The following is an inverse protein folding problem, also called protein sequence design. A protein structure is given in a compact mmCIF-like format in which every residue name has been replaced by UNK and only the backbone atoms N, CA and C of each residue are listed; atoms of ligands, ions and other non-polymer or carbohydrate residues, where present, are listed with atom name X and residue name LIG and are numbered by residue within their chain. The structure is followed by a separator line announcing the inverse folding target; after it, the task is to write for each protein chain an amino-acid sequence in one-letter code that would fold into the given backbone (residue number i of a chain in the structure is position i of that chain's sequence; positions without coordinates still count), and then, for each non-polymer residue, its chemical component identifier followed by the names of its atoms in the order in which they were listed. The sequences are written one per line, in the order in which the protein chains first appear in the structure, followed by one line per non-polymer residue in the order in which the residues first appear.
data_IF_947898941972
#
_entry.id   IF_947898941972
#
_cell.length_a   1.000
_cell.length_b   1.000
_cell.length_c   1.000
_cell.angle_alpha   90.00
_cell.angle_beta   90.00
_cell.angle_gamma   90.00
#
_symmetry.space_group_name_H-M   'P 1'
#
loop_
_entity.id
_entity.type
_entity.pdbx_description
1 polymer ?
#
# COMPACT_ATOMS: atom_id res chain seq x y z
N UNK A 1 62.35 18.43 -6.94
CA UNK A 1 61.09 18.89 -6.25
C UNK A 1 60.04 18.22 -7.53
N UNK A 2 59.30 16.69 -7.59
CA UNK A 2 58.73 16.94 -8.67
C UNK A 2 56.75 17.08 -7.90
N UNK A 3 56.22 17.78 -8.26
CA UNK A 3 55.04 17.93 -7.84
C UNK A 3 54.11 17.49 -8.62
N UNK A 4 53.66 15.96 -7.88
CA UNK A 4 53.01 15.43 -8.84
C UNK A 4 51.52 15.87 -9.59
N UNK A 5 50.94 15.45 -10.61
CA UNK A 5 49.62 15.65 -10.72
C UNK A 5 48.75 15.53 -9.90
N UNK A 6 48.77 14.48 -9.87
CA UNK A 6 47.32 14.38 -8.45
C UNK A 6 47.28 15.31 -7.26
N UNK A 7 48.36 15.78 -6.96
CA UNK A 7 48.50 16.69 -6.03
C UNK A 7 47.63 18.07 -6.47
N UNK A 8 48.36 18.19 -7.64
CA UNK A 8 47.15 19.72 -7.95
C UNK A 8 45.83 19.36 -8.17
N UNK A 9 44.99 18.25 -8.52
CA UNK A 9 44.60 18.06 -8.97
C UNK A 9 43.36 18.06 -7.60
N UNK A 10 43.88 17.35 -6.71
CA UNK A 10 43.14 17.37 -4.83
C UNK A 10 43.10 18.92 -4.59
N UNK A 11 44.74 19.49 -5.14
CA UNK A 11 44.17 20.97 -4.42
C UNK A 11 43.46 21.68 -5.17
N UNK A 12 43.29 21.64 -6.49
CA UNK A 12 42.23 22.30 -7.35
C UNK A 12 40.45 21.72 -6.64
N UNK A 13 40.47 20.86 -6.94
CA UNK A 13 38.42 19.99 -5.98
C UNK A 13 38.52 20.70 -4.61
N UNK A 14 39.56 20.45 -4.12
CA UNK A 14 39.38 20.93 -2.19
C UNK A 14 39.31 22.63 -2.55
N UNK A 15 39.89 22.96 -3.04
CA UNK A 15 39.99 24.58 -3.51
C UNK A 15 39.04 24.92 -3.79
N UNK A 16 38.58 24.23 -4.87
CA UNK A 16 36.91 24.48 -5.52
C UNK A 16 35.93 24.31 -4.13
N UNK A 17 35.86 23.50 -4.10
CA UNK A 17 34.90 23.13 -2.60
C UNK A 17 35.04 24.02 -1.47
N UNK A 18 36.10 24.44 -1.31
CA UNK A 18 36.03 25.51 -0.01
C UNK A 18 35.80 26.99 -0.55
N UNK A 19 35.94 27.52 -2.41
CA UNK A 19 35.13 28.87 -2.77
C UNK A 19 34.10 29.06 -2.74
N UNK A 20 33.04 27.45 -3.31
CA UNK A 20 31.97 27.49 -3.33
C UNK A 20 30.94 27.48 -2.13
N UNK A 21 31.32 26.91 -1.08
CA UNK A 21 30.55 27.01 0.32
C UNK A 21 30.61 28.13 0.57
N UNK A 22 31.07 29.28 0.47
CA UNK A 22 30.33 30.90 1.58
C UNK A 22 29.07 30.90 0.02
N UNK A 23 28.95 30.92 -1.12
CA UNK A 23 28.00 30.64 -1.99
C UNK A 23 26.73 30.47 -1.83
N UNK A 24 26.96 29.13 -1.30
CA UNK A 24 26.04 28.16 -1.38
C UNK A 24 25.28 28.49 0.27
N UNK A 25 25.76 29.14 1.52
CA UNK A 25 25.20 29.61 2.47
C UNK A 25 24.96 31.07 2.26
N UNK A 26 25.38 31.90 1.69
CA UNK A 26 24.33 32.97 1.42
C UNK A 26 23.34 33.11 0.55
N UNK A 27 23.18 32.23 -0.35
CA UNK A 27 22.35 31.38 -0.99
C UNK A 27 20.85 31.25 -0.30
N UNK A 28 21.65 29.74 0.74
CA UNK A 28 20.61 29.27 1.84
C UNK A 28 19.48 30.32 2.69
N UNK A 29 20.68 31.76 3.03
CA UNK A 29 20.14 32.86 3.92
C UNK A 29 19.99 33.29 3.30
N UNK A 30 19.96 33.91 1.94
CA UNK A 30 19.08 34.73 1.33
C UNK A 30 17.57 34.40 0.94
N UNK A 31 17.29 32.29 0.45
CA UNK A 31 16.46 31.94 0.62
C UNK A 31 15.13 31.76 1.94
N UNK A 32 16.56 31.81 2.88
CA UNK A 32 15.86 32.37 4.28
C UNK A 32 14.80 33.45 4.63
N UNK A 33 15.60 34.49 4.12
CA UNK A 33 15.02 35.86 4.57
C UNK A 33 14.16 36.06 3.51
N UNK A 34 13.65 35.76 2.14
CA UNK A 34 12.67 35.64 1.27
C UNK A 34 11.85 35.19 1.78
N UNK A 35 12.17 33.87 2.21
CA UNK A 35 10.56 33.52 2.48
C UNK A 35 9.99 33.44 4.21
N UNK A 36 10.50 35.26 4.87
CA UNK A 36 9.95 35.61 5.96
C UNK A 36 9.97 36.65 5.60
N UNK A 37 9.33 37.48 4.38
CA UNK A 37 8.89 38.40 3.44
C UNK A 37 7.32 38.24 4.43
N UNK A 38 6.81 39.45 4.52
CA UNK A 38 5.22 39.11 4.76
C UNK A 38 4.12 38.44 3.56
N UNK A 39 4.49 39.20 2.23
CA UNK A 39 3.61 38.29 0.94
C UNK A 39 4.30 36.53 1.51
N UNK A 40 5.20 36.31 1.45
CA UNK A 40 5.14 34.80 1.23
C UNK A 40 4.83 34.37 2.63
N UNK A 41 4.70 34.88 4.02
CA UNK A 41 4.17 34.54 5.09
C UNK A 41 2.86 34.41 4.52
N UNK A 42 2.11 35.08 3.69
CA UNK A 42 0.51 34.67 3.72
C UNK A 42 0.23 34.00 2.55
N UNK A 43 1.25 34.02 1.42
CA UNK A 43 0.67 32.45 0.88
C UNK A 43 1.35 31.67 1.28
N UNK A 44 2.31 31.56 2.25
CA UNK A 44 2.48 29.70 3.24
C UNK A 44 1.18 29.84 3.92
N UNK A 45 0.61 30.94 4.81
CA UNK A 45 -0.82 30.61 5.79
C UNK A 45 -1.40 30.50 5.12
N UNK A 46 -2.02 30.89 3.46
CA UNK A 46 -3.35 30.73 2.80
C UNK A 46 -3.54 29.19 2.04
N UNK A 47 -1.71 28.49 1.77
CA UNK A 47 -1.79 27.31 1.15
C UNK A 47 -1.57 25.87 2.46
N UNK A 48 -1.34 26.62 3.93
CA UNK A 48 -1.50 25.58 5.24
C UNK A 48 -2.99 25.87 5.15
N UNK A 49 -3.76 26.67 5.06
CA UNK A 49 -5.21 26.53 5.16
C UNK A 49 -5.67 25.88 4.30
N UNK A 50 -5.57 26.30 3.14
CA UNK A 50 -6.28 25.64 1.83
C UNK A 50 -6.02 23.56 2.39
N UNK A 51 -4.58 23.43 3.23
CA UNK A 51 -4.72 22.25 2.68
C UNK A 51 -5.27 21.47 3.92
N UNK A 52 -5.37 22.07 5.36
CA UNK A 52 -6.41 21.86 6.43
C UNK A 52 -7.85 21.89 6.17
N UNK A 53 -8.23 23.06 5.39
CA UNK A 53 -9.64 22.76 4.82
C UNK A 53 -9.67 21.32 3.98
N UNK A 54 -9.14 20.83 2.61
CA UNK A 54 -9.04 19.78 2.16
C UNK A 54 -8.69 18.58 2.84
N UNK A 55 -7.86 18.61 4.01
CA UNK A 55 -7.75 17.60 4.97
C UNK A 55 -9.06 17.06 5.55
N UNK A 56 -9.48 17.93 5.97
CA UNK A 56 -11.08 18.04 7.19
C UNK A 56 -11.80 17.12 5.97
N UNK A 57 -11.86 18.12 4.50
CA UNK A 57 -13.11 17.58 3.75
C UNK A 57 -12.69 15.82 3.46
N UNK A 58 -11.32 15.20 3.46
CA UNK A 58 -11.10 14.46 3.32
C UNK A 58 -11.46 13.57 4.51
N UNK A 59 -11.06 13.78 5.40
CA UNK A 59 -12.27 12.82 7.00
C UNK A 59 -13.32 13.10 6.86
N UNK A 60 -14.09 14.05 6.49
CA UNK A 60 -15.38 14.07 6.20
C UNK A 60 -15.78 12.72 5.08
N UNK A 61 -15.29 12.89 4.12
CA UNK A 61 -15.30 12.03 2.78
C UNK A 61 -15.06 10.63 3.56
N UNK A 62 -14.07 10.06 4.13
CA UNK A 62 -13.83 8.74 4.48
C UNK A 62 -14.50 8.54 5.58
N UNK A 63 -15.08 9.39 6.18
CA UNK A 63 -16.21 8.97 7.17
C UNK A 63 -17.36 8.44 6.63
N UNK A 64 -17.41 9.06 5.36
CA UNK A 64 -18.86 8.31 4.73
C UNK A 64 -18.86 7.74 4.07
N UNK A 65 -17.64 6.99 3.73
CA UNK A 65 -17.24 5.48 2.47
C UNK A 65 -17.26 4.55 3.85
N UNK A 66 -17.24 5.00 5.52
CA UNK A 66 -17.06 4.03 6.23
C UNK A 66 -15.07 3.54 6.50
N UNK A 67 -14.35 4.39 5.30
CA UNK A 67 -13.23 4.00 5.84
C UNK A 67 -12.45 4.61 7.32
N UNK A 68 -12.03 3.58 8.36
CA UNK A 68 -11.63 4.16 9.72
C UNK A 68 -10.37 5.22 9.42
N UNK A 69 -10.51 5.85 10.95
CA UNK A 69 -9.27 6.60 11.17
C UNK A 69 -8.23 6.93 10.47
N UNK A 70 -7.81 7.17 9.22
CA UNK A 70 -6.98 7.13 8.24
C UNK A 70 -5.66 8.62 8.76
N UNK A 71 -4.66 7.76 8.93
CA UNK A 71 -3.64 9.04 8.69
C UNK A 71 -3.56 9.75 7.39
N UNK A 72 -3.08 11.47 7.87
CA UNK A 72 -3.11 12.21 6.52
C UNK A 72 -2.00 12.16 5.67
N UNK A 73 -1.40 10.94 5.97
CA UNK A 73 -0.53 10.73 4.68
C UNK A 73 -0.98 9.62 3.50
N UNK A 74 -2.24 9.41 3.78
CA UNK A 74 -2.78 8.48 2.81
C UNK A 74 -3.11 9.28 1.21
N UNK A 75 -2.69 8.57 0.21
CA UNK A 75 -2.90 9.24 -0.90
C UNK A 75 -3.92 8.60 -1.77
N UNK A 76 -4.66 7.37 -1.82
CA UNK A 76 -4.90 6.23 -2.66
C UNK A 76 -6.44 5.62 -1.45
N UNK A 77 -7.61 5.09 -2.26
CA UNK A 77 -8.48 4.89 -1.27
C UNK A 77 -8.63 3.13 -0.97
N UNK A 78 -7.47 2.60 -1.78
CA UNK A 78 -6.75 1.39 -1.26
C UNK A 78 -5.80 1.16 -1.46
N UNK A 79 -4.91 1.56 -0.71
CA UNK A 79 -3.30 1.59 -0.53
C UNK A 79 -2.55 0.33 -1.42
N UNK A 80 -3.30 -1.00 -1.01
CA UNK A 80 -3.00 -1.70 -2.24
C UNK A 80 -3.55 -2.13 -3.54
N UNK A 81 -4.38 -1.25 -3.76
CA UNK A 81 -5.43 -1.59 -4.98
C UNK A 81 -4.00 -1.39 -6.37
N UNK A 82 -4.11 -2.23 -7.09
CA UNK A 82 -3.04 -2.57 -8.18
C UNK A 82 -3.29 -1.49 -9.66
N UNK A 83 -4.71 -0.87 -9.79
CA UNK A 83 -4.86 0.20 -10.31
C UNK A 83 -4.60 1.43 -9.98
N UNK A 84 -3.96 1.60 -9.13
CA UNK A 84 -3.68 2.85 -8.46
C UNK A 84 -2.54 3.90 -8.93
N UNK A 85 -2.86 5.06 -9.51
CA UNK A 85 -2.35 6.40 -10.34
C UNK A 85 -1.94 7.34 -8.92
N UNK A 86 -0.45 7.54 -9.66
CA UNK A 86 0.18 8.95 -8.34
C UNK A 86 -0.55 9.86 -8.72
N UNK A 87 -1.52 10.17 -8.23
CA UNK A 87 -2.09 11.90 -7.96
C UNK A 87 -2.05 12.60 -7.60
N UNK A 88 -1.21 12.01 -5.85
CA UNK A 88 -0.97 12.94 -4.47
C UNK A 88 -2.78 13.25 -4.14
N UNK A 89 -2.29 13.91 -2.81
CA UNK A 89 -3.57 14.18 -1.68
C UNK A 89 -4.78 14.89 -2.67
N UNK A 90 -4.38 15.79 -3.85
CA UNK A 90 -5.54 16.37 -4.48
C UNK A 90 -6.20 15.44 -5.02
N UNK A 91 -5.57 14.34 -6.41
CA UNK A 91 -5.82 13.31 -6.05
C UNK A 91 -7.18 12.18 -5.70
N UNK A 92 -6.49 11.96 -4.49
CA UNK A 92 -7.07 11.45 -3.47
C UNK A 92 -8.25 11.89 -2.89
N UNK A 93 -8.61 13.28 -2.80
CA UNK A 93 -9.58 14.23 -2.69
C UNK A 93 -10.85 13.95 -3.68
N UNK A 94 -10.66 14.20 -4.25
CA UNK A 94 -10.95 14.01 -5.73
C UNK A 94 -11.71 12.67 -6.14
N UNK A 95 -11.27 11.26 -5.83
CA UNK A 95 -11.86 10.27 -6.18
C UNK A 95 -12.55 10.15 -5.23
N UNK A 96 -12.41 10.27 -3.84
CA UNK A 96 -13.24 10.30 -2.13
C UNK A 96 -14.49 10.80 -2.65
N UNK A 97 -14.69 12.22 -3.29
CA UNK A 97 -15.65 13.42 -4.18
C UNK A 97 -16.28 12.20 -4.60
N UNK A 98 -15.87 11.29 -6.03
CA UNK A 98 -16.65 10.88 -6.80
C UNK A 98 -17.10 9.52 -6.50
N UNK A 99 -15.96 8.95 -5.78
CA UNK A 99 -16.92 7.40 -4.67
C UNK A 99 -18.02 7.70 -4.11
N UNK A 100 -18.19 9.00 -2.88
CA UNK A 100 -19.23 9.47 -2.62
C UNK A 100 -20.79 9.68 -3.60
N UNK A 101 -20.52 10.75 -4.46
CA UNK A 101 -21.44 11.13 -5.20
C UNK A 101 -21.69 9.92 -5.88
N UNK A 102 -21.36 8.80 -6.49
CA UNK A 102 -21.47 7.18 -6.79
C UNK A 102 -22.13 6.44 -6.09
N UNK A 103 -22.20 6.39 -4.58
CA UNK A 103 -22.72 6.04 -3.58
C UNK A 103 -21.97 4.61 -3.70
N UNK A 104 -20.34 4.32 -3.96
CA UNK A 104 -19.52 3.16 -4.29
C UNK A 104 -19.39 2.40 -2.86
N UNK A 105 -19.53 1.12 -3.07
CA UNK A 105 -19.20 0.31 -2.07
C UNK A 105 -17.99 -0.98 -2.85
N UNK A 106 -16.96 -1.10 -2.18
CA UNK A 106 -16.69 -2.60 -2.36
C UNK A 106 -17.21 -3.75 -2.47
N UNK A 107 -16.41 -4.50 -3.49
CA UNK A 107 -17.25 -5.50 -4.08
C UNK A 107 -17.17 -7.00 -2.56
N UNK A 108 -18.23 -7.67 -2.67
CA UNK A 108 -18.52 -8.65 -1.58
C UNK A 108 -17.35 -9.76 -2.00
N UNK A 109 -16.41 -9.47 -2.51
CA UNK A 109 -15.30 -10.62 -2.98
C UNK A 109 -14.27 -9.78 -3.40
N UNK A 110 -13.09 -9.46 -2.86
CA UNK A 110 -11.94 -9.13 -3.48
C UNK A 110 -10.83 -10.04 -3.51
N UNK A 111 -10.52 -10.16 -5.23
CA UNK A 111 -9.20 -10.81 -5.41
C UNK A 111 -7.95 -9.99 -4.62
N UNK A 112 -6.93 -10.76 -4.10
CA UNK A 112 -5.75 -10.09 -3.82
C UNK A 112 -4.38 -11.73 -3.93
N UNK A 113 -3.65 -10.73 -4.71
CA UNK A 113 -1.88 -11.52 -5.05
C UNK A 113 -1.43 -11.63 -4.10
N UNK A 114 -0.72 -12.48 -3.76
CA UNK A 114 0.37 -12.38 -2.75
C UNK A 114 1.25 -13.51 -3.31
N UNK A 115 2.36 -12.12 -3.33
CA UNK A 115 4.10 -12.73 -3.94
C UNK A 115 4.82 -12.72 -2.49
N UNK A 116 5.47 -13.49 -2.54
CA UNK A 116 6.49 -13.76 -1.12
C UNK A 116 7.39 -14.38 -1.94
N UNK A 117 8.99 -13.61 -1.47
CA UNK A 117 9.92 -13.82 -1.97
C UNK A 117 11.51 -14.15 -1.17
N UNK A 118 11.63 -15.05 -1.14
CA UNK A 118 13.51 -14.98 -0.17
C UNK A 118 14.70 -14.83 -1.05
N UNK A 119 15.60 -15.27 -0.54
CA UNK A 119 16.99 -14.12 -0.80
C UNK A 119 17.53 -13.25 -0.60
N UNK A 120 18.88 -13.31 -0.74
CA UNK A 120 19.94 -11.73 -0.05
C UNK A 120 19.69 -10.55 -1.43
N UNK A 121 18.97 -11.24 -2.18
CA UNK A 121 18.93 -10.01 -3.89
C UNK A 121 17.80 -9.38 -3.60
N UNK A 122 17.48 -7.66 -3.73
CA UNK A 122 16.33 -7.16 -3.89
C UNK A 122 14.91 -8.62 -4.47
N UNK A 123 14.00 -8.42 -4.21
CA UNK A 123 12.98 -9.10 -4.32
C UNK A 123 12.22 -8.12 -5.67
N UNK A 124 12.63 -8.96 -7.05
CA UNK A 124 11.77 -8.17 -7.94
C UNK A 124 10.35 -8.78 -8.03
N UNK A 125 8.80 -8.17 -7.81
CA UNK A 125 7.80 -8.72 -7.72
C UNK A 125 7.21 -8.47 -9.10
N UNK A 126 6.05 -9.09 -9.54
CA UNK A 126 5.46 -8.70 -10.83
C UNK A 126 5.64 -9.94 -11.82
N UNK A 127 6.17 -10.85 -11.10
CA UNK A 127 6.51 -11.88 -12.19
C UNK A 127 6.92 -13.51 -11.39
N UNK A 128 6.47 -14.68 -12.23
CA UNK A 128 6.41 -15.51 -11.82
C UNK A 128 5.17 -16.42 -10.71
N UNK A 129 5.53 -17.54 -9.45
CA UNK A 129 4.43 -18.11 -9.00
C UNK A 129 4.06 -17.05 -8.17
N UNK A 130 2.72 -17.12 -7.81
CA UNK A 130 1.97 -16.23 -6.82
C UNK A 130 0.62 -17.51 -6.07
N UNK A 131 0.68 -16.91 -4.47
CA UNK A 131 -0.91 -17.19 -3.84
C UNK A 131 -1.96 -16.13 -4.46
N UNK A 132 -3.33 -16.94 -4.84
CA UNK A 132 -3.95 -15.88 -4.83
C UNK A 132 -4.72 -16.35 -3.21
N UNK A 133 -5.75 -14.94 -3.05
CA UNK A 133 -5.88 -14.99 -1.58
C UNK A 133 -7.56 -14.24 -1.88
N UNK A 134 -8.80 -14.94 -0.95
CA UNK A 134 -9.98 -14.37 -1.29
C UNK A 134 -10.28 -13.30 -0.33
N UNK A 135 -10.41 -12.24 -0.49
CA UNK A 135 -11.27 -11.70 0.89
C UNK A 135 -12.44 -11.61 0.68
N UNK A 136 -13.00 -12.11 1.39
CA UNK A 136 -14.75 -12.36 1.96
C UNK A 136 -15.50 -11.28 3.12
N UNK A 137 -16.13 -10.56 2.16
CA UNK A 137 -16.57 -9.83 2.96
C UNK A 137 -17.98 -10.34 4.15
N UNK A 138 -17.90 -10.11 5.55
CA UNK A 138 -18.26 -10.76 6.65
C UNK A 138 -19.69 -10.86 6.27
N UNK A 139 -20.41 -10.18 6.09
CA UNK A 139 -21.97 -10.16 5.69
C UNK A 139 -22.37 -10.89 4.52
N UNK A 140 -21.30 -11.30 3.97
CA UNK A 140 -22.12 -11.97 1.99
C UNK A 140 -21.19 -13.33 2.51
N UNK A 141 -20.42 -14.21 2.87
CA UNK A 141 -20.02 -15.14 2.86
C UNK A 141 -20.43 -16.07 4.52
N UNK A 142 -20.43 -17.03 4.03
CA UNK A 142 -20.47 -17.70 5.32
C UNK A 142 -18.86 -18.32 5.92
N UNK A 143 -18.29 -17.29 6.84
CA UNK A 143 -17.21 -16.88 7.52
C UNK A 143 -16.81 -18.91 8.24
N UNK A 144 -17.96 -19.21 8.20
CA UNK A 144 -17.50 -20.30 9.28
C UNK A 144 -17.63 -21.62 8.66
N UNK A 145 -18.39 -21.69 7.71
CA UNK A 145 -18.61 -22.61 6.77
C UNK A 145 -16.90 -22.86 5.76
N UNK A 146 -16.42 -21.70 5.71
CA UNK A 146 -15.01 -21.19 4.97
C UNK A 146 -13.99 -21.52 5.76
N UNK A 147 -13.81 -21.95 6.83
CA UNK A 147 -12.72 -22.25 7.66
C UNK A 147 -11.80 -23.41 7.54
N UNK A 148 -10.70 -23.59 6.93
CA UNK A 148 -10.00 -24.57 6.71
C UNK A 148 -10.07 -25.76 8.01
N UNK A 149 -10.69 -26.85 7.90
CA UNK A 149 -10.59 -28.43 8.86
C UNK A 149 -9.16 -28.38 9.54
N UNK A 150 -8.64 -28.62 8.94
CA UNK A 150 -7.44 -28.84 9.12
C UNK A 150 -5.86 -27.74 8.51
N UNK A 151 -5.83 -26.95 9.45
CA UNK A 151 -4.53 -25.79 9.33
C UNK A 151 -3.40 -26.22 10.70
N UNK A 152 -2.40 -26.52 10.03
CA UNK A 152 -1.61 -26.59 10.83
C UNK A 152 -0.91 -25.68 11.83
N UNK A 153 0.14 -26.09 12.91
CA UNK A 153 0.03 -24.63 13.91
C UNK A 153 1.03 -23.85 13.80
N UNK A 154 1.45 -23.70 13.11
CA UNK A 154 2.38 -22.92 12.37
C UNK A 154 1.45 -21.55 11.52
N UNK A 155 1.04 -22.00 10.46
CA UNK A 155 0.52 -21.13 9.95
C UNK A 155 -0.38 -19.96 10.64
N UNK A 156 -1.27 -20.61 11.45
CA UNK A 156 -1.98 -19.51 12.26
C UNK A 156 -1.43 -18.61 12.75
N UNK A 157 0.18 -18.09 13.68
CA UNK A 157 0.86 -17.66 13.94
C UNK A 157 0.99 -16.44 13.58
N UNK A 158 1.43 -16.60 11.67
CA UNK A 158 2.11 -15.36 11.14
C UNK A 158 1.11 -15.11 10.63
N UNK A 159 -0.18 -15.49 10.38
CA UNK A 159 -1.16 -15.00 9.44
C UNK A 159 -2.35 -13.99 9.84
N UNK A 160 -2.49 -13.36 10.80
CA UNK A 160 -2.96 -12.92 12.26
C UNK A 160 -4.15 -13.15 12.78
N UNK A 161 -4.49 -14.82 12.47
CA UNK A 161 -5.58 -15.49 12.91
C UNK A 161 -6.03 -15.52 14.16
N UNK A 162 -7.28 -15.47 15.06
CA UNK A 162 -8.03 -15.47 15.62
C UNK A 162 -7.94 -16.91 16.43
N UNK A 163 -7.17 -17.80 16.02
CA UNK A 163 -6.77 -19.34 16.64
C UNK A 163 -7.40 -20.32 15.58
N UNK A 164 -6.96 -21.61 15.72
CA UNK A 164 -7.12 -22.43 14.63
C UNK A 164 -8.43 -22.93 14.40
N UNK A 165 -8.54 -23.02 13.51
CA UNK A 165 -9.99 -23.56 12.46
C UNK A 165 -10.60 -21.90 12.15
N UNK A 166 -10.43 -20.98 12.16
CA UNK A 166 -10.64 -19.92 11.89
C UNK A 166 -9.89 -19.03 10.60
N UNK A 167 -10.74 -18.20 9.82
CA UNK A 167 -10.15 -17.33 8.63
C UNK A 167 -9.67 -15.77 9.46
N UNK A 168 -8.29 -15.56 8.93
CA UNK A 168 -7.48 -14.42 9.70
C UNK A 168 -8.67 -13.01 9.17
N UNK A 169 -9.12 -12.40 9.89
CA UNK A 169 -8.83 -10.88 9.36
C UNK A 169 -8.20 -10.46 8.30
N UNK A 170 -8.71 -9.76 7.68
CA UNK A 170 -7.59 -8.99 6.29
C UNK A 170 -7.24 -7.59 6.87
N UNK A 171 -7.67 -7.12 7.85
CA UNK A 171 -6.70 -5.95 8.23
C UNK A 171 -5.72 -6.56 8.87
N UNK A 172 -5.84 -7.66 10.16
CA UNK A 172 -4.81 -8.39 10.66
C UNK A 172 -3.74 -9.14 9.87
N UNK A 173 -4.21 -9.40 9.02
CA UNK A 173 -3.39 -10.44 8.05
C UNK A 173 -2.61 -9.73 6.87
N UNK A 174 -2.76 -8.25 6.34
CA UNK A 174 -2.48 -7.60 5.71
C UNK A 174 -1.49 -6.86 6.49
N UNK A 175 -1.35 -6.59 7.84
CA UNK A 175 -0.37 -6.04 9.30
C UNK A 175 0.40 -6.71 9.30
N UNK A 176 0.10 -8.49 9.64
CA UNK A 176 1.13 -9.28 9.79
C UNK A 176 2.38 -9.92 8.44
N UNK A 177 1.59 -9.98 7.48
CA UNK A 177 2.61 -10.04 6.26
C UNK A 177 3.67 -9.02 6.44
N UNK A 178 3.82 -7.80 6.80
CA UNK A 178 4.51 -6.34 6.33
C UNK A 178 5.14 -6.72 7.72
N UNK A 179 4.41 -7.17 8.99
CA UNK A 179 5.49 -6.63 9.90
C UNK A 179 6.26 -8.04 9.85
N UNK A 180 6.20 -9.18 9.10
CA UNK A 180 6.75 -10.55 9.16
C UNK A 180 7.99 -10.42 8.05
N UNK A 181 7.65 -9.43 7.26
CA UNK A 181 8.31 -8.82 6.34
C UNK A 181 9.91 -7.49 7.03
N UNK A 182 9.50 -6.79 7.67
CA UNK A 182 10.28 -6.39 8.26
C UNK A 182 11.05 -7.29 9.49
N UNK A 183 11.06 -8.04 9.90
CA UNK A 183 11.68 -9.30 11.00
C UNK A 183 12.43 -10.09 10.25
N UNK A 184 12.42 -10.31 9.35
CA UNK A 184 13.50 -10.91 8.60
C UNK A 184 13.78 -10.23 7.35
N UNK A 185 15.18 -10.49 7.24
CA UNK A 185 15.81 -9.60 6.01
C UNK A 185 16.16 -10.18 5.13
N UNK A 186 15.82 -11.68 5.12
CA UNK A 186 15.53 -12.51 4.05
C UNK A 186 14.40 -12.81 3.48
N UNK A 187 13.22 -12.13 4.17
CA UNK A 187 11.70 -12.60 3.68
C UNK A 187 11.17 -11.28 2.71
N UNK A 188 10.32 -11.10 1.75
CA UNK A 188 9.76 -10.11 1.53
C UNK A 188 8.37 -10.71 1.06
N UNK A 189 7.47 -9.57 1.36
CA UNK A 189 6.16 -9.78 0.68
C UNK A 189 5.69 -8.47 -0.17
N UNK A 190 4.35 -9.16 -1.46
CA UNK A 190 3.95 -8.19 -1.61
C UNK A 190 2.64 -8.83 -1.60
N UNK A 191 1.74 -7.48 -1.34
CA UNK A 191 0.37 -7.82 -1.61
C UNK A 191 -0.69 -6.83 -2.34
N UNK A 192 -1.11 -7.35 -3.25
CA UNK A 192 -1.70 -6.79 -4.64
C UNK A 192 -3.37 -7.20 -5.07
N UNK A 193 -4.31 -5.59 -4.44
CA UNK A 193 -5.25 -6.46 -4.27
C UNK A 193 -6.42 -5.83 -6.21
N UNK A 194 -7.02 -6.39 -6.95
CA UNK A 194 -7.47 -6.91 -8.33
C UNK A 194 -8.50 -5.43 -8.00
N UNK A 195 -9.83 -5.27 -6.87
CA UNK A 195 -10.26 -4.15 -6.90
C UNK A 195 -10.44 -3.34 -5.39
N UNK A 196 -10.85 -2.70 -5.56
CA UNK A 196 -10.38 -1.49 -3.89
C UNK A 196 -11.23 -2.05 -3.02
N UNK A 197 -10.48 -2.13 -2.08
CA UNK A 197 -11.08 -2.50 -0.48
C UNK A 197 -11.20 -1.34 0.50
N UNK A 198 -12.26 -0.70 0.53
CA UNK A 198 -12.57 0.07 1.70
C UNK A 198 -11.95 0.15 2.66
N UNK A 199 -12.95 -1.22 3.74
CA UNK A 199 -12.10 -1.39 4.80
C UNK A 199 -12.14 -2.98 4.90
N UNK A 200 -10.95 -3.24 5.38
CA UNK A 200 -10.33 -4.56 5.44
C UNK A 200 -10.61 -5.50 6.73
N UNK A 201 -11.57 -4.68 7.36
CA UNK A 201 -11.98 -5.02 9.07
C UNK A 201 -13.17 -5.39 8.46
N UNK A 202 -13.70 -5.58 7.28
CA UNK A 202 -14.92 -5.79 6.73
C UNK A 202 -14.68 -7.17 6.20
N UNK A 203 -13.47 -7.65 6.02
CA UNK A 203 -12.92 -8.26 5.15
C UNK A 203 -12.22 -10.02 5.36
N UNK A 204 -12.86 -11.17 5.65
CA UNK A 204 -11.28 -12.22 5.62
C UNK A 204 -10.83 -12.91 4.55
N UNK A 205 -9.32 -12.85 5.02
CA UNK A 205 -8.86 -14.17 4.22
C UNK A 205 -8.82 -15.45 3.99
N UNK A 206 -9.30 -15.95 2.66
CA UNK A 206 -9.37 -17.40 2.22
C UNK A 206 -8.26 -17.67 1.16
N UNK A 207 -7.06 -18.60 1.99
CA UNK A 207 -6.21 -18.64 0.73
C UNK A 207 -6.58 -20.01 -0.08
N UNK A 208 -6.32 -19.52 -1.24
CA UNK A 208 -6.58 -20.68 -2.85
C UNK A 208 -5.85 -21.92 -2.58
N UNK A 209 -6.39 -22.84 -2.71
CA UNK A 209 -4.90 -23.86 -2.71
C UNK A 209 -3.90 -24.26 -4.07
N UNK A 210 -2.97 -23.68 -3.74
CA UNK A 210 -2.23 -23.45 -5.19
C UNK A 210 -1.07 -22.93 -5.58
N UNK A 211 -0.32 -22.93 -6.83
CA UNK A 211 0.47 -21.92 -7.11
C UNK A 211 -0.13 -20.85 -8.35
N UNK A 212 -0.20 -20.09 -8.58
CA UNK A 212 -0.48 -19.81 -9.89
C UNK A 212 0.58 -18.67 -10.59
N UNK A 213 0.35 -18.37 -11.97
CA UNK A 213 1.44 -17.44 -12.63
C UNK A 213 0.94 -16.04 -12.90
N UNK A 214 1.43 -15.18 -11.84
CA UNK A 214 1.09 -13.84 -11.76
C UNK A 214 0.32 -13.11 -13.00
N UNK A 215 0.93 -13.27 -14.43
CA UNK A 215 0.69 -12.65 -15.54
C UNK A 215 -0.96 -13.47 -15.36
N UNK A 216 -1.17 -14.75 -15.42
CA UNK A 216 -2.46 -15.66 -15.84
C UNK A 216 -3.36 -14.97 -14.89
N UNK A 217 -2.95 -14.48 -13.37
CA UNK A 217 -4.07 -14.44 -12.44
C UNK A 217 -4.07 -12.16 -12.63
N UNK A 218 -3.12 -11.50 -13.06
CA UNK A 218 -3.43 -10.20 -13.43
C UNK A 218 -3.98 -9.87 -14.72
N UNK A 219 -4.22 -10.50 -15.68
CA UNK A 219 -5.23 -10.71 -17.37
C UNK A 219 -6.33 -11.07 -17.06
N UNK A 220 -6.69 -11.92 -15.53
CA UNK A 220 -7.85 -12.66 -15.25
C UNK A 220 -8.23 -14.34 -16.33
N UNK A 221 -6.86 -14.68 -17.12
CA UNK A 221 -6.84 -15.74 -17.80
C UNK A 221 -6.55 -17.38 -17.24
N UNK A 222 -6.36 -16.88 -16.09
CA UNK A 222 -6.37 -18.70 -15.38
C UNK A 222 -7.60 -19.07 -14.97
N UNK A 223 -8.10 -20.13 -16.08
CA UNK A 223 -9.47 -20.97 -15.74
C UNK A 223 -10.12 -22.00 -14.97
N UNK A 224 -8.60 -22.40 -14.16
CA UNK A 224 -8.59 -23.18 -12.86
C UNK A 224 -9.63 -22.30 -11.52
N UNK A 225 -8.63 -20.98 -11.71
CA UNK A 225 -8.85 -20.18 -10.69
C UNK A 225 -10.32 -19.46 -10.44
N UNK A 226 -10.71 -18.98 -12.00
CA UNK A 226 -12.25 -19.02 -12.32
C UNK A 226 -13.03 -19.45 -12.10
N UNK A 227 -12.64 -21.38 -12.55
CA UNK A 227 -14.18 -22.07 -12.49
C UNK A 227 -14.23 -22.53 -10.59
N UNK A 228 -12.88 -22.33 -9.94
CA UNK A 228 -12.77 -22.60 -8.42
C UNK A 228 -13.11 -21.42 -7.48
N UNK A 229 -13.60 -20.05 -8.05
CA UNK A 229 -13.93 -18.94 -7.56
C UNK A 229 -15.49 -19.12 -7.81
N UNK A 230 -16.07 -19.70 -9.22
CA UNK A 230 -17.71 -20.15 -9.45
C UNK A 230 -18.45 -21.16 -8.27
N UNK A 231 -17.59 -22.28 -8.26
CA UNK A 231 -18.03 -22.95 -7.64
C UNK A 231 -17.52 -22.62 -6.27
N UNK A 232 -16.71 -22.10 -5.51
CA UNK A 232 -16.76 -21.69 -4.11
C UNK A 232 -18.01 -20.38 -3.93
N UNK A 233 -18.21 -19.88 -4.81
CA UNK A 233 -19.15 -18.64 -4.86
C UNK A 233 -20.96 -19.60 -4.33
N UNK A 234 -20.88 -20.33 -4.99
CA UNK A 234 -22.05 -21.24 -5.20
C UNK A 234 -22.33 -22.16 -3.61
N UNK A 235 -21.07 -22.48 -3.03
CA UNK A 235 -20.99 -23.05 -2.15
C UNK A 235 -21.36 -22.28 -0.77
N UNK A 236 -20.79 -21.14 -0.49
CA UNK A 236 -20.33 -20.35 0.86
C UNK A 236 -21.27 -18.72 0.97
N UNK A 237 -21.41 -18.10 -0.83
CA UNK A 237 -21.67 -17.26 -0.71
C UNK A 237 -23.55 -17.35 0.40
N UNK A 238 -23.71 -16.34 0.78
CA UNK A 238 -25.46 -16.30 1.99
C UNK A 238 -26.22 -16.08 0.70
N UNK A 239 -27.51 -16.59 0.41
CA UNK A 239 -28.68 -16.38 0.33
C UNK A 239 -29.33 -15.10 0.29
#
# INVERSE_FOLDING_TARGET
MKIDKDDLLFGTIIGGLVICSPFIAMYHIGKWIYSKTPKKIKEQKAEEKKREEMNREIHELEKQLGLAERDDSYMHYDPLYMGNEQRGREGYWADLKKKVASGYKSPDLIWMIKETKGGICAPRFGYGDCQVLLLLHKDCYDILGCAPVESGTLEHLFNGSEGPGKLPRADRYVKASYEMMTFSNDYAVRLQTLSECGNYRDYYVYAVPGNFQFSDVETGMDERLKKFIADFQRKYKKQ
#
